data_IF_461199831704
#
_entry.id   IF_461199831704
#
_cell.length_a   1.000
_cell.length_b   1.000
_cell.length_c   1.000
_cell.angle_alpha   90.00
_cell.angle_beta   90.00
_cell.angle_gamma   90.00
#
_symmetry.space_group_name_H-M   'P 1'
#
loop_
_entity.id
_entity.type
_entity.pdbx_description
1 polymer ?
#
# COMPACT_ATOMS: atom_id res chain seq x y z
N UNK A 1 25.34 9.48 0.03
CA UNK A 1 23.51 10.00 0.53
C UNK A 1 23.27 10.95 0.26
N UNK A 2 24.28 12.31 0.11
CA UNK A 2 23.94 13.55 -0.25
C UNK A 2 23.52 13.54 -1.54
N UNK A 3 23.52 12.83 -2.61
CA UNK A 3 23.22 13.43 -3.89
C UNK A 3 21.83 12.42 -4.29
N UNK A 4 21.48 11.31 -3.47
CA UNK A 4 19.34 11.07 -3.27
C UNK A 4 18.80 12.21 -2.68
N UNK A 5 19.54 12.93 -1.58
CA UNK A 5 18.66 13.73 -0.92
C UNK A 5 18.25 15.09 -1.76
N UNK A 6 19.48 15.35 -2.17
CA UNK A 6 19.61 16.95 -3.71
C UNK A 6 18.71 16.66 -4.37
N UNK A 7 18.66 15.09 -5.05
CA UNK A 7 17.91 14.69 -6.03
C UNK A 7 16.27 14.65 -5.63
N UNK A 8 16.06 14.57 -4.82
CA UNK A 8 14.98 14.08 -4.18
C UNK A 8 14.23 15.47 -3.59
N UNK A 9 15.03 16.45 -3.29
CA UNK A 9 14.24 17.78 -2.51
C UNK A 9 14.52 18.63 -3.78
N UNK A 10 15.16 18.49 -5.05
CA UNK A 10 14.82 18.92 -6.40
C UNK A 10 13.22 19.44 -6.79
N UNK A 11 12.93 20.53 -7.06
CA UNK A 11 11.57 20.75 -7.04
C UNK A 11 10.60 20.32 -8.10
N UNK A 12 11.62 19.79 -9.42
CA UNK A 12 11.24 19.14 -9.99
C UNK A 12 10.52 17.64 -10.13
N UNK A 13 11.16 17.00 -9.22
CA UNK A 13 11.43 15.83 -8.14
C UNK A 13 10.14 15.61 -7.76
N UNK A 14 9.50 16.58 -7.11
CA UNK A 14 8.26 16.53 -5.85
C UNK A 14 7.14 15.94 -6.42
N UNK A 15 6.83 16.01 -7.95
CA UNK A 15 5.62 14.71 -8.00
C UNK A 15 6.14 14.08 -8.16
N UNK A 16 7.13 13.51 -8.40
CA UNK A 16 7.49 12.22 -8.58
C UNK A 16 7.09 11.45 -6.79
N UNK A 17 7.96 12.12 -6.04
CA UNK A 17 7.93 11.68 -4.61
C UNK A 17 6.41 11.52 -4.19
N UNK A 18 5.49 12.69 -4.41
CA UNK A 18 4.34 12.20 -4.21
C UNK A 18 3.51 11.13 -4.98
N UNK A 19 3.55 11.08 -5.81
CA UNK A 19 3.06 9.43 -6.54
C UNK A 19 3.87 8.49 -5.81
N UNK A 20 4.82 8.32 -5.31
CA UNK A 20 5.43 7.07 -4.52
C UNK A 20 5.15 7.16 -3.22
N UNK A 21 4.66 8.39 -2.41
CA UNK A 21 3.95 8.33 -1.17
C UNK A 21 3.03 7.66 -1.22
N UNK A 22 1.63 7.71 -2.78
CA UNK A 22 0.82 7.41 -3.23
C UNK A 22 0.64 5.93 -3.38
N UNK A 23 1.24 5.49 -3.66
CA UNK A 23 2.01 3.31 -4.70
C UNK A 23 2.06 3.22 -3.24
N UNK A 24 3.24 4.06 -1.97
CA UNK A 24 3.89 2.87 -0.88
C UNK A 24 2.32 3.13 0.04
N UNK A 25 1.34 4.06 -0.01
CA UNK A 25 0.17 3.83 0.60
C UNK A 25 -1.16 2.87 0.08
N UNK A 26 -1.35 3.02 -1.28
CA UNK A 26 -1.90 1.88 -1.94
C UNK A 26 -1.39 0.51 -2.09
N UNK A 27 -0.40 0.48 -1.81
CA UNK A 27 0.53 -1.04 -1.52
C UNK A 27 0.37 -1.36 -0.67
N UNK A 28 0.65 -0.95 0.62
CA UNK A 28 0.44 -1.15 2.16
C UNK A 28 -0.73 -1.83 2.30
N UNK A 29 -1.60 -1.00 2.21
CA UNK A 29 -3.33 -1.19 1.95
C UNK A 29 -3.62 -2.43 1.65
N UNK A 30 -2.99 -2.80 0.02
CA UNK A 30 -3.08 -3.92 -0.64
C UNK A 30 -2.46 -5.05 0.21
N UNK A 31 -1.63 -5.58 0.46
CA UNK A 31 -0.80 -6.11 1.63
C UNK A 31 -1.49 -6.80 2.59
N UNK A 32 -1.80 -5.04 3.55
CA UNK A 32 -3.12 -5.42 4.79
C UNK A 32 -4.23 -6.31 4.58
N UNK A 33 -4.82 -6.20 3.36
CA UNK A 33 -5.66 -6.98 3.03
C UNK A 33 -5.58 -8.25 2.31
N UNK A 34 -4.60 -8.45 1.84
CA UNK A 34 -3.88 -9.85 1.32
C UNK A 34 -3.65 -10.36 2.63
N UNK A 35 -2.99 -10.22 3.66
CA UNK A 35 -2.74 -11.08 4.72
C UNK A 35 -4.36 -11.15 5.77
N UNK A 36 -5.07 -10.40 5.70
CA UNK A 36 -6.46 -10.51 6.22
C UNK A 36 -7.22 -11.35 5.57
N UNK A 37 -7.20 -11.58 4.40
CA UNK A 37 -8.15 -12.36 3.55
C UNK A 37 -7.35 -13.62 3.55
N UNK A 38 -6.32 -13.92 3.36
CA UNK A 38 -5.20 -15.52 3.62
C UNK A 38 -5.40 -15.72 5.07
N UNK A 39 -5.53 -15.16 6.14
CA UNK A 39 -5.99 -15.74 7.20
C UNK A 39 -7.48 -15.99 7.32
N UNK A 40 -8.30 -15.41 6.83
CA UNK A 40 -9.76 -15.32 6.80
C UNK A 40 -10.19 -17.03 5.83
N UNK A 41 -9.04 -17.25 4.54
CA UNK A 41 -9.03 -18.25 4.00
C UNK A 41 -8.67 -19.75 4.61
N UNK A 42 -7.78 -19.26 5.87
CA UNK A 42 -6.87 -20.33 6.38
C UNK A 42 -7.93 -20.58 7.61
N UNK A 43 -8.88 -20.09 8.05
CA UNK A 43 -9.86 -20.51 9.22
C UNK A 43 -11.27 -20.86 8.41
N UNK A 44 -10.93 -21.33 7.02
CA UNK A 44 -12.39 -21.76 6.27
C UNK A 44 -13.57 -20.85 6.03
N UNK A 45 -13.17 -19.41 6.59
CA UNK A 45 -14.05 -18.45 6.57
C UNK A 45 -14.56 -17.34 5.24
N UNK A 46 -14.47 -18.29 4.20
CA UNK A 46 -14.03 -17.42 2.83
C UNK A 46 -15.49 -16.27 3.04
N UNK A 47 -16.67 -16.77 3.61
CA UNK A 47 -18.05 -15.68 3.01
C UNK A 47 -17.71 -14.51 4.00
N UNK A 48 -16.44 -14.47 4.87
CA UNK A 48 -16.46 -13.36 5.18
C UNK A 48 -15.64 -12.64 5.11
N UNK A 49 -14.86 -12.68 4.08
CA UNK A 49 -14.05 -11.82 2.71
C UNK A 49 -14.86 -10.79 2.24
N UNK A 50 -16.47 -11.32 1.73
CA UNK A 50 -17.50 -10.49 1.14
C UNK A 50 -18.33 -9.34 2.20
N UNK A 51 -17.94 -9.98 3.20
CA UNK A 51 -18.35 -8.83 4.33
C UNK A 51 -17.54 -8.08 4.71
N UNK A 52 -16.38 -8.24 4.90
CA UNK A 52 -15.25 -7.00 5.11
C UNK A 52 -14.90 -6.14 3.87
N UNK A 53 -15.08 -6.69 2.56
CA UNK A 53 -15.23 -6.00 1.51
C UNK A 53 -16.29 -4.88 1.05
N UNK A 54 -17.26 -5.51 1.34
CA UNK A 54 -18.24 -4.64 1.37
C UNK A 54 -18.90 -3.35 2.09
N UNK A 55 -18.38 -2.93 3.51
CA UNK A 55 -18.29 -2.44 4.64
C UNK A 55 -17.23 -1.62 4.46
#
# INVERSE_FOLDING_TARGET
>A
MENVIAIATQPDNIPIIGMLILILVCLGSAIKQAVRHDRLIKKGQRDRIFEEMYR
#
